data_IF_433669470760
#
_entry.id   IF_433669470760
#
_cell.length_a   1.000
_cell.length_b   1.000
_cell.length_c   1.000
_cell.angle_alpha   90.00
_cell.angle_beta   90.00
_cell.angle_gamma   90.00
#
_symmetry.space_group_name_H-M   'P 1'
#
loop_
_entity.id
_entity.type
_entity.pdbx_description
1 polymer ?
#
# COMPACT_ATOMS: atom_id res chain seq x y z
N UNK A 1 -21.81 15.34 -5.31
CA UNK A 1 -20.80 14.17 -5.15
C UNK A 1 -19.30 15.04 -4.39
N UNK A 2 -19.22 14.30 -3.38
CA UNK A 2 -17.96 14.68 -2.59
C UNK A 2 -16.58 14.06 -3.36
N UNK A 3 -16.13 14.45 -4.22
CA UNK A 3 -15.01 13.63 -4.68
C UNK A 3 -13.28 14.10 -4.07
N UNK A 4 -12.83 13.60 -4.56
CA UNK A 4 -10.91 13.87 -4.00
C UNK A 4 -10.69 15.35 -4.32
N UNK A 5 -11.30 16.20 -4.96
CA UNK A 5 -10.54 17.70 -5.83
C UNK A 5 -11.60 18.60 -4.46
N UNK A 6 -12.45 18.08 -4.19
CA UNK A 6 -13.44 18.54 -3.25
C UNK A 6 -13.66 18.47 -1.78
N UNK A 7 -12.54 17.19 -1.36
CA UNK A 7 -12.80 17.24 0.01
C UNK A 7 -12.39 18.09 0.63
N UNK A 8 -12.66 19.08 1.27
CA UNK A 8 -12.80 20.05 2.26
C UNK A 8 -11.77 19.48 3.22
N UNK A 9 -10.53 19.88 2.84
CA UNK A 9 -9.46 19.73 4.36
C UNK A 9 -9.33 20.11 5.58
N UNK A 10 -10.36 20.59 5.89
CA UNK A 10 -10.61 20.44 7.21
C UNK A 10 -12.04 20.15 7.70
N UNK A 11 -13.05 19.69 7.27
CA UNK A 11 -14.49 19.40 6.98
C UNK A 11 -14.35 17.77 7.62
N UNK A 12 -14.01 17.28 8.42
CA UNK A 12 -14.00 16.01 8.85
C UNK A 12 -15.23 15.21 9.20
N UNK A 13 -16.05 15.68 8.40
CA UNK A 13 -17.54 14.77 8.30
C UNK A 13 -17.93 14.40 6.76
N UNK A 14 -17.11 15.15 5.87
CA UNK A 14 -16.90 14.48 4.80
C UNK A 14 -16.83 13.54 4.31
N UNK A 15 -17.75 12.62 3.65
CA UNK A 15 -17.05 11.28 2.94
C UNK A 15 -17.03 10.97 1.88
N UNK A 16 -15.81 10.60 0.91
CA UNK A 16 -15.65 10.55 -0.44
C UNK A 16 -17.02 9.22 -0.78
N UNK A 17 -17.60 10.17 -1.96
CA UNK A 17 -18.75 9.27 -2.44
C UNK A 17 -18.76 9.34 -4.14
N UNK A 18 -18.11 10.18 -4.46
CA UNK A 18 -17.71 10.17 -5.75
C UNK A 18 -16.57 8.52 -6.42
N UNK A 19 -17.74 7.64 -7.47
CA UNK A 19 -16.98 6.40 -8.16
C UNK A 19 -15.51 6.50 -7.95
N UNK A 20 -15.43 7.96 -9.16
CA UNK A 20 -13.95 7.68 -9.20
C UNK A 20 -12.69 7.77 -8.51
N UNK A 21 -13.15 8.50 -7.25
CA UNK A 21 -12.42 8.72 -6.03
C UNK A 21 -12.65 7.39 -5.43
N UNK A 22 -13.38 6.63 -5.35
CA UNK A 22 -13.50 5.86 -4.14
C UNK A 22 -12.44 4.40 -5.68
N UNK A 23 -12.55 4.43 -6.58
CA UNK A 23 -11.44 3.38 -7.29
C UNK A 23 -10.37 4.03 -6.83
N UNK A 24 -9.68 5.57 -7.18
CA UNK A 24 -8.64 6.03 -6.80
C UNK A 24 -7.80 5.22 -5.82
N UNK A 25 -8.99 5.21 -4.74
CA UNK A 25 -8.06 5.15 -3.30
C UNK A 25 -8.24 3.94 -3.13
N UNK A 26 -9.07 2.68 -4.06
CA UNK A 26 -8.59 1.78 -4.21
C UNK A 26 -8.03 0.84 -4.81
N UNK A 27 -7.27 1.39 -5.68
CA UNK A 27 -6.41 0.84 -6.78
C UNK A 27 -5.06 1.49 -6.36
N UNK A 28 -4.70 2.11 -5.31
CA UNK A 28 -3.23 2.24 -4.71
C UNK A 28 -3.56 1.47 -2.90
N UNK A 29 -4.50 1.10 -2.95
CA UNK A 29 -5.41 0.17 -1.36
C UNK A 29 -4.94 0.95 -0.30
N UNK A 30 -5.47 2.36 -0.66
CA UNK A 30 -6.39 3.40 0.78
C UNK A 30 -7.68 3.35 1.03
N UNK A 31 -7.71 3.29 2.06
CA UNK A 31 -9.01 3.21 2.90
C UNK A 31 -9.48 4.94 2.89
N UNK A 32 -10.92 5.22 1.79
CA UNK A 32 -11.19 6.52 2.29
C UNK A 32 -11.43 7.03 3.89
N UNK A 33 -11.57 6.15 4.38
CA UNK A 33 -11.56 7.17 6.08
C UNK A 33 -10.05 7.52 6.40
N UNK A 34 -9.15 7.42 6.12
CA UNK A 34 -7.78 7.86 6.31
C UNK A 34 -7.47 8.92 5.69
N UNK A 35 -8.49 9.53 4.62
CA UNK A 35 -8.14 10.77 4.31
C UNK A 35 -9.01 11.78 4.78
N UNK A 36 -9.72 11.66 6.12
CA UNK A 36 -10.57 12.59 6.93
C UNK A 36 -9.48 13.40 7.88
N UNK A 37 -9.72 14.45 7.59
CA UNK A 37 -9.46 15.05 8.65
C UNK A 37 -9.40 15.29 10.24
N UNK A 38 -8.46 15.37 10.79
CA UNK A 38 -8.73 15.04 12.61
C UNK A 38 -8.35 16.29 13.05
N UNK A 39 -9.45 17.31 13.96
CA UNK A 39 -8.92 18.49 14.75
C UNK A 39 -7.63 17.47 15.45
N UNK A 40 -7.11 18.57 15.94
CA UNK A 40 -5.85 18.33 17.18
C UNK A 40 -6.56 17.77 18.80
N UNK A 41 -7.65 18.29 18.96
CA UNK A 41 -8.61 18.01 20.08
C UNK A 41 -8.84 16.50 19.89
N UNK A 42 -8.68 15.53 18.89
CA UNK A 42 -8.95 14.18 18.98
C UNK A 42 -7.64 13.34 18.91
N UNK A 43 -6.78 14.57 19.48
CA UNK A 43 -5.43 13.48 20.05
C UNK A 43 -5.02 13.84 21.48
N UNK A 44 -5.98 14.62 21.90
CA UNK A 44 -5.83 14.70 23.65
C UNK A 44 -6.04 13.79 24.22
N UNK A 45 -5.25 13.02 25.16
CA UNK A 45 -5.40 11.99 26.01
C UNK A 45 -5.60 12.83 27.44
N UNK A 46 -6.30 12.27 28.38
CA UNK A 46 -6.29 12.90 29.97
C UNK A 46 -4.75 13.11 30.21
N UNK A 47 -4.01 12.03 30.19
CA UNK A 47 -2.53 12.21 30.77
C UNK A 47 -1.31 12.53 29.63
N UNK A 48 -1.84 13.06 28.52
CA UNK A 48 -0.63 12.83 27.59
C UNK A 48 -0.30 14.47 27.48
N UNK A 49 1.21 14.71 27.10
CA UNK A 49 1.54 16.12 27.36
C UNK A 49 1.48 16.78 26.65
N UNK A 50 1.24 18.66 25.84
CA UNK A 50 1.04 18.77 24.65
C UNK A 50 1.91 18.49 23.91
N UNK A 51 3.28 18.32 24.19
CA UNK A 51 4.09 18.41 22.72
C UNK A 51 3.97 16.97 22.12
N UNK A 52 3.57 15.86 23.34
CA UNK A 52 3.13 14.72 22.61
C UNK A 52 1.82 14.74 21.64
N UNK A 53 0.86 15.05 21.72
CA UNK A 53 -0.57 15.53 21.17
C UNK A 53 -0.05 16.48 19.72
N UNK A 54 0.86 17.26 19.92
CA UNK A 54 1.50 17.87 18.81
C UNK A 54 2.10 17.49 17.54
N UNK A 55 2.68 16.18 17.99
CA UNK A 55 3.64 15.48 17.28
C UNK A 55 2.69 14.04 16.85
N UNK A 56 1.57 13.77 17.62
CA UNK A 56 0.74 12.77 16.69
C UNK A 56 0.20 13.00 15.84
N UNK A 57 -0.29 14.47 16.42
CA UNK A 57 -1.58 15.29 15.29
C UNK A 57 -0.56 15.47 13.70
N UNK A 58 1.19 16.34 13.95
CA UNK A 58 1.59 16.62 12.81
C UNK A 58 2.01 14.92 12.26
N UNK A 59 2.36 13.93 12.53
CA UNK A 59 2.33 13.01 11.77
C UNK A 59 0.96 12.39 10.84
N UNK A 60 0.48 12.82 11.87
CA UNK A 60 -1.23 12.43 11.27
C UNK A 60 -1.57 13.55 9.60
N UNK A 61 -1.20 14.66 10.33
CA UNK A 61 -1.64 15.08 8.97
C UNK A 61 -0.73 15.08 7.92
N UNK A 62 0.65 14.89 8.39
CA UNK A 62 1.34 14.77 7.29
C UNK A 62 0.95 13.62 6.04
N UNK A 63 0.79 12.37 7.11
CA UNK A 63 0.46 11.20 6.51
C UNK A 63 -0.86 11.61 5.67
N UNK A 64 -1.69 12.46 6.19
CA UNK A 64 -2.74 12.44 5.39
C UNK A 64 -2.98 12.91 4.27
N UNK A 65 -1.90 14.49 4.46
CA UNK A 65 -1.81 14.90 3.32
C UNK A 65 -0.86 13.94 2.12
N UNK A 66 0.38 13.30 1.86
CA UNK A 66 0.74 12.48 1.29
C UNK A 66 -0.24 11.44 0.47
N UNK A 67 -1.08 10.63 1.44
CA UNK A 67 -2.10 9.87 1.00
C UNK A 67 -3.22 10.63 0.00
N UNK A 68 -3.35 11.79 0.31
CA UNK A 68 -4.12 12.71 -0.29
C UNK A 68 -4.02 13.10 -2.00
N UNK A 69 -2.20 13.66 -1.79
CA UNK A 69 -1.76 13.36 -2.63
C UNK A 69 -1.71 12.27 -3.76
N UNK A 70 -1.22 11.25 -3.24
CA UNK A 70 -0.93 9.88 -4.04
C UNK A 70 -2.91 9.64 -4.71
N UNK A 71 -3.59 9.83 -4.09
CA UNK A 71 -4.98 9.71 -4.40
C UNK A 71 -5.43 10.55 -5.68
N UNK A 72 -5.40 11.85 -5.60
CA UNK A 72 -5.57 13.22 -6.16
C UNK A 72 -4.98 12.22 -7.91
N UNK A 73 -3.63 11.93 -7.57
CA UNK A 73 -2.55 11.40 -8.81
C UNK A 73 -3.54 10.83 -9.49
N UNK A 74 -3.67 9.33 -8.56
CA UNK A 74 -4.61 8.17 -9.04
C UNK A 74 -5.98 8.46 -10.09
N UNK A 75 -6.43 9.36 -9.54
CA UNK A 75 -7.73 9.61 -9.65
C UNK A 75 -7.63 10.68 -11.86
N UNK A 76 -6.64 11.08 -11.41
CA UNK A 76 -6.28 12.10 -13.01
C UNK A 76 -6.00 11.35 -13.80
N UNK A 77 -5.09 9.35 -12.99
CA UNK A 77 -4.65 8.69 -14.22
C UNK A 77 -5.92 8.17 -14.87
N UNK A 78 -6.51 7.54 -13.73
CA UNK A 78 -8.62 6.99 -14.27
C UNK A 78 -9.16 8.16 -15.32
N UNK A 79 -8.97 9.19 -14.67
CA UNK A 79 -9.80 10.33 -15.70
C UNK A 79 -8.93 10.32 -17.24
N UNK A 80 -8.08 10.21 -16.98
CA UNK A 80 -7.38 10.06 -19.03
C UNK A 80 -7.23 8.87 -19.84
N UNK A 81 -7.70 7.80 -18.76
CA UNK A 81 -7.58 6.48 -19.17
C UNK A 81 -9.04 6.49 -19.84
N UNK A 82 -10.05 6.94 -19.41
CA UNK A 82 -11.20 7.13 -19.88
C UNK A 82 -10.98 8.14 -21.25
N UNK A 83 -10.76 9.34 -20.74
CA UNK A 83 -11.14 10.20 -21.88
C UNK A 83 -9.99 9.41 -23.32
N UNK A 84 -8.76 8.82 -23.27
CA UNK A 84 -7.87 8.26 -24.32
C UNK A 84 -9.00 7.00 -24.92
N UNK A 85 -9.08 6.16 -23.81
CA UNK A 85 -9.90 4.78 -24.57
C UNK A 85 -11.27 4.87 -24.54
N UNK A 86 -12.02 5.59 -24.40
CA UNK A 86 -13.56 5.95 -24.10
C UNK A 86 -13.91 5.23 -23.70
N UNK A 87 -15.43 5.06 -22.74
CA UNK A 87 -16.21 4.18 -21.40
C UNK A 87 -15.57 2.87 -21.45
N UNK A 88 -15.05 1.86 -22.43
CA UNK A 88 -15.04 0.39 -22.27
C UNK A 88 -14.19 0.16 -20.93
N UNK A 89 -14.02 0.55 -20.02
CA UNK A 89 -12.78 0.35 -19.02
C UNK A 89 -13.93 -0.50 -17.87
N UNK A 90 -14.11 -1.79 -18.05
CA UNK A 90 -14.98 -2.84 -17.46
C UNK A 90 -14.83 -2.23 -15.60
N UNK A 91 -15.72 -1.92 -14.84
CA UNK A 91 -15.87 -1.57 -13.81
C UNK A 91 -15.05 -2.86 -12.79
N UNK A 92 -13.89 -2.25 -12.17
CA UNK A 92 -13.13 -3.82 -11.57
C UNK A 92 -12.37 -4.37 -12.50
N UNK A 93 -11.89 -3.51 -13.39
CA UNK A 93 -10.18 -4.27 -14.21
C UNK A 93 -9.25 -3.61 -13.00
N UNK A 94 -9.16 -4.58 -12.34
CA UNK A 94 -7.58 -3.88 -11.47
C UNK A 94 -6.63 -4.17 -12.39
N UNK A 95 -5.92 -2.62 -12.79
CA UNK A 95 -5.07 -2.67 -12.98
C UNK A 95 -4.05 -1.97 -12.03
N UNK A 96 -3.84 -3.11 -11.45
CA UNK A 96 -2.38 -3.22 -10.68
C UNK A 96 -1.65 -1.87 -10.90
N UNK A 97 -1.09 -0.95 -10.10
CA UNK A 97 0.01 -0.23 -10.50
C UNK A 97 0.96 -1.22 -10.65
N UNK A 98 1.69 -0.97 -11.21
CA UNK A 98 3.71 -1.74 -11.74
C UNK A 98 4.40 -1.10 -10.13
N UNK A 99 4.22 0.42 -10.17
CA UNK A 99 4.84 0.57 -8.71
C UNK A 99 4.72 0.09 -7.09
N UNK A 100 3.57 -0.44 -7.14
CA UNK A 100 3.21 -1.26 -5.63
C UNK A 100 4.28 -2.37 -5.61
N UNK A 101 5.19 -3.13 -6.73
CA UNK A 101 6.44 -4.23 -6.41
C UNK A 101 7.79 -3.50 -5.67
N UNK A 102 7.75 -1.71 -5.78
CA UNK A 102 9.21 -1.48 -4.80
C UNK A 102 9.43 -1.39 -3.99
N UNK A 103 8.45 -1.36 -2.74
CA UNK A 103 8.26 -0.98 -1.58
C UNK A 103 8.15 -2.08 -0.36
N UNK A 104 9.01 -2.95 -0.59
CA UNK A 104 9.31 -3.98 0.47
C UNK A 104 9.78 -3.68 1.70
N UNK A 105 8.80 -3.82 2.73
CA UNK A 105 9.04 -2.97 4.06
C UNK A 105 8.37 -1.63 4.51
N UNK A 106 6.66 -2.05 4.37
CA UNK A 106 5.88 -1.66 5.42
C UNK A 106 4.91 -3.02 6.34
N UNK A 107 5.24 -3.57 7.41
CA UNK A 107 4.77 -4.07 8.35
C UNK A 107 2.96 -3.62 8.59
N UNK A 108 2.48 -4.19 7.90
CA UNK A 108 0.84 -3.94 7.97
C UNK A 108 0.23 -5.45 7.71
N UNK A 109 0.39 -6.40 8.92
CA UNK A 109 -0.67 -7.17 9.79
C UNK A 109 -1.74 -6.41 9.72
N UNK A 110 -3.00 -6.76 8.30
CA UNK A 110 -4.69 -6.28 8.27
C UNK A 110 -4.58 -7.85 7.75
N UNK A 111 -5.38 -8.92 8.78
CA UNK A 111 -6.59 -9.78 8.24
C UNK A 111 -7.34 -9.31 7.00
N UNK A 112 -7.07 -10.36 6.46
CA UNK A 112 -7.66 -10.78 5.14
C UNK A 112 -9.69 -10.74 5.47
N UNK A 113 -10.28 -9.88 5.39
CA UNK A 113 -11.51 -9.63 5.19
C UNK A 113 -12.27 -10.56 4.70
N UNK A 114 -12.54 -11.89 4.54
CA UNK A 114 -13.12 -12.71 3.83
C UNK A 114 -14.43 -12.02 3.28
N UNK A 115 -14.90 -11.66 2.37
CA UNK A 115 -15.96 -11.54 2.12
C UNK A 115 -16.73 -12.50 1.28
N UNK A 116 -17.56 -13.42 2.25
CA UNK A 116 -18.18 -14.87 1.44
C UNK A 116 -18.96 -14.06 0.93
N UNK A 117 -19.09 -14.50 -0.35
CA UNK A 117 -20.20 -14.67 -1.25
C UNK A 117 -21.84 -15.36 -0.61
N UNK A 118 -22.52 -14.57 -0.44
CA UNK A 118 -23.98 -15.33 0.18
C UNK A 118 -24.63 -15.61 -1.26
N UNK A 119 -24.59 -16.94 -1.58
CA UNK A 119 -25.23 -17.46 -2.18
C UNK A 119 -26.72 -18.65 -1.10
N UNK A 120 -27.75 -18.80 -0.96
CA UNK A 120 -28.37 -19.99 -0.69
C UNK A 120 -28.85 -20.96 -1.22
N UNK A 121 -29.31 -22.41 -0.64
CA UNK A 121 -28.53 -23.53 -0.36
C UNK A 121 -29.42 -24.63 -1.39
N UNK A 122 -28.61 -25.57 -1.57
CA UNK A 122 -28.85 -27.20 -1.85
C UNK A 122 -28.14 -28.47 -1.81
N UNK A 123 -28.26 -29.45 -1.52
CA UNK A 123 -28.09 -30.53 -1.61
C UNK A 123 -26.98 -31.26 -0.93
N UNK A 124 -27.34 -31.29 0.19
CA UNK A 124 -26.78 -32.86 0.68
C UNK A 124 -25.56 -33.99 0.21
N UNK A 125 -24.39 -34.01 0.36
CA UNK A 125 -23.86 -34.92 0.39
C UNK A 125 -22.50 -35.24 1.32
N UNK A 126 -23.08 -36.32 2.53
CA UNK A 126 -21.96 -36.81 3.02
C UNK A 126 -20.91 -37.37 2.31
N UNK A 127 -19.49 -37.10 2.97
CA UNK A 127 -18.56 -38.59 2.95
C UNK A 127 -17.36 -37.87 3.40
N UNK A 128 -16.71 -38.59 4.43
CA UNK A 128 -15.45 -38.59 4.55
C UNK A 128 -13.93 -38.60 4.03
N UNK A 129 -13.04 -37.76 5.52
CA UNK A 129 -12.34 -38.57 5.78
C UNK A 129 -11.21 -39.76 5.10
N UNK A 130 -10.53 -39.39 4.89
CA UNK A 130 -9.35 -40.20 4.84
C UNK A 130 -7.62 -39.14 4.41
N UNK A 131 -6.70 -39.39 5.27
CA UNK A 131 -5.33 -39.15 4.76
C UNK A 131 -4.66 -40.31 4.38
N UNK A 132 -3.99 -40.49 3.48
CA UNK A 132 -2.79 -41.15 4.40
C UNK A 132 -1.43 -40.35 4.26
N UNK A 133 -0.19 -40.38 4.88
CA UNK A 133 0.80 -40.36 4.76
C UNK A 133 1.75 -40.80 3.35
N UNK A 134 2.52 -39.86 3.10
CA UNK A 134 3.81 -40.66 2.11
C UNK A 134 5.47 -39.42 2.45
N UNK A 135 5.95 -39.87 2.87
CA UNK A 135 7.51 -39.89 2.97
C UNK A 135 7.71 -40.23 2.30
N UNK A 136 9.04 -39.19 0.93
CA UNK A 136 10.39 -39.89 0.65
C UNK A 136 10.53 -38.86 -0.46
N UNK A 137 12.03 -38.58 -0.13
CA UNK A 137 12.23 -37.64 -1.16
C UNK A 137 13.75 -36.68 -1.05
N UNK A 138 14.87 -37.02 0.10
CA UNK A 138 16.03 -36.41 -0.41
C UNK A 138 16.43 -36.04 -1.51
N UNK A 139 17.03 -34.45 -1.71
CA UNK A 139 18.01 -34.37 -3.06
C UNK A 139 18.68 -33.85 -2.44
N UNK A 140 20.06 -33.22 -1.94
CA UNK A 140 20.79 -32.19 -1.39
C UNK A 140 21.07 -31.58 -3.05
N UNK A 141 20.42 -30.24 -3.11
CA UNK A 141 20.71 -29.42 -3.85
C UNK A 141 22.04 -28.48 -3.62
N UNK A 142 23.01 -29.05 -4.26
CA UNK A 142 24.51 -28.34 -4.44
C UNK A 142 23.66 -26.92 -3.80
N UNK A 143 24.83 -26.71 -3.02
CA UNK A 143 24.44 -25.15 -2.39
C UNK A 143 25.57 -24.49 -2.99
N UNK A 144 25.26 -23.47 -4.62
CA UNK A 144 25.33 -22.96 -4.96
C UNK A 144 26.34 -21.51 -3.87
N UNK A 145 27.13 -21.42 -3.35
CA UNK A 145 27.56 -20.07 -2.76
C UNK A 145 26.56 -18.74 -3.42
N UNK A 146 25.44 -18.96 -2.32
CA UNK A 146 25.02 -17.86 -2.29
C UNK A 146 25.62 -16.47 -2.02
N UNK A 147 26.29 -15.92 -2.51
CA UNK A 147 26.70 -14.63 -1.89
C UNK A 147 25.73 -13.98 -1.57
N UNK A 148 25.89 -13.27 0.01
CA UNK A 148 24.90 -13.21 0.91
C UNK A 148 24.89 -11.25 0.08
N UNK A 149 23.20 -11.35 0.08
CA UNK A 149 22.78 -10.00 -0.78
C UNK A 149 23.79 -9.03 -0.28
N UNK A 150 24.33 -8.76 0.85
CA UNK A 150 25.58 -7.68 1.91
C UNK A 150 26.45 -8.00 0.81
N UNK A 151 27.11 -9.02 0.88
CA UNK A 151 28.43 -9.02 -0.32
C UNK A 151 28.40 -8.78 -1.32
N UNK A 152 27.03 -8.84 -1.85
CA UNK A 152 26.35 -8.84 -3.26
C UNK A 152 26.77 -7.16 -3.53
N UNK A 153 26.51 -6.14 -2.34
CA UNK A 153 26.38 -4.77 -2.56
C UNK A 153 27.57 -4.42 -2.43
N UNK A 154 28.81 -4.69 -1.98
CA UNK A 154 29.87 -4.16 -1.29
C UNK A 154 30.58 -4.79 -2.84
N UNK A 155 30.37 -6.00 -3.33
CA UNK A 155 31.20 -5.75 -4.39
C UNK A 155 30.27 -4.95 -5.98
N UNK A 156 29.31 -4.66 -5.88
CA UNK A 156 29.11 -3.78 -6.87
C UNK A 156 29.39 -2.20 -6.91
N UNK A 157 29.63 -1.92 -5.50
CA UNK A 157 30.29 -0.65 -4.98
C UNK A 157 31.50 -1.21 -4.76
N UNK A 158 32.65 -1.53 -5.39
CA UNK A 158 33.88 -1.69 -5.71
C UNK A 158 33.88 -1.83 -6.99
N UNK A 159 32.81 -2.17 -7.80
CA UNK A 159 33.19 -1.88 -9.36
C UNK A 159 32.62 -0.61 -9.54
N UNK A 160 31.53 0.17 -9.19
CA UNK A 160 31.46 1.44 -8.94
C UNK A 160 32.86 2.58 -9.14
N UNK A 161 33.39 1.48 -8.13
CA UNK A 161 34.59 2.88 -7.59
C UNK A 161 35.28 2.42 -8.81
N UNK A 162 36.00 1.37 -8.87
CA UNK A 162 36.92 0.71 -10.42
C UNK A 162 36.66 1.68 -12.06
N UNK A 163 35.46 2.12 -11.64
CA UNK A 163 35.12 2.54 -13.33
C UNK A 163 35.01 4.16 -12.76
N UNK A 164 35.27 4.28 -12.07
CA UNK A 164 35.88 6.29 -11.60
C UNK A 164 34.23 6.83 -11.26
N UNK A 165 33.00 6.36 -11.31
CA UNK A 165 31.76 7.14 -10.69
C UNK A 165 31.40 7.30 -9.37
N UNK A 166 32.46 7.26 -8.42
CA UNK A 166 32.01 7.54 -7.24
C UNK A 166 33.55 7.94 -7.05
N UNK A 167 33.59 9.62 -6.74
CA UNK A 167 34.48 10.20 -6.18
C UNK A 167 34.36 10.06 -4.28
N UNK A 168 35.17 9.93 -3.72
CA UNK A 168 35.32 10.18 -2.12
C UNK A 168 35.04 11.39 -1.51
N UNK A 169 35.09 12.22 -2.22
CA UNK A 169 34.92 14.03 -1.77
C UNK A 169 33.65 14.17 -1.05
N UNK A 170 33.06 13.76 -0.47
CA UNK A 170 32.37 14.31 0.81
C UNK A 170 33.14 14.88 1.53
N UNK A 171 33.91 15.90 1.45
CA UNK A 171 34.30 17.05 2.79
C UNK A 171 33.65 16.95 3.61
N UNK A 172 33.27 16.82 4.98
CA UNK A 172 32.70 16.86 5.29
C UNK A 172 33.92 18.44 6.26
N UNK A 173 33.49 19.67 5.81
CA UNK A 173 33.87 20.47 6.75
C UNK A 173 32.44 21.66 6.94
#
# INVERSE_FOLDING_TARGET
MISLENLDDYNGRALLNSPRSLEACQRIGLNPKELIYKPIEDFKDKNLDHQIVQIRYQHHESKRRELLYKAKKERGEIIKIIETNGDHLKPGSFIQPLAVLQHQNLDYSKSVVNIKAFNSPSSQNQSQISSPQNARGLQPTQSQPQLSLEQSRIQAFQQLQKQGIIDDNVNLI
#
